data_IF_139064890743
#
_entry.id   IF_139064890743
#
_cell.length_a   1.000
_cell.length_b   1.000
_cell.length_c   1.000
_cell.angle_alpha   90.00
_cell.angle_beta   90.00
_cell.angle_gamma   90.00
#
_symmetry.space_group_name_H-M   'P 1'
#
loop_
_entity.id
_entity.type
_entity.pdbx_description
1 polymer ?
#
# COMPACT_ATOMS: atom_id res chain seq x y z
N UNK A 1 -21.71 39.21 24.20
CA UNK A 1 -22.51 37.25 24.09
C UNK A 1 -22.37 36.79 22.80
N UNK A 2 -21.73 37.24 21.88
CA UNK A 2 -21.59 36.80 20.30
C UNK A 2 -19.88 36.04 19.59
N UNK A 3 -18.74 36.80 20.13
CA UNK A 3 -18.02 36.28 20.05
C UNK A 3 -17.25 34.95 20.01
N UNK A 4 -17.83 34.57 21.52
CA UNK A 4 -17.61 33.12 21.98
C UNK A 4 -18.06 31.95 21.00
N UNK A 5 -19.40 32.72 20.66
CA UNK A 5 -20.07 31.03 19.80
C UNK A 5 -18.89 31.61 18.15
N UNK A 6 -18.51 32.54 17.71
CA UNK A 6 -17.79 32.68 16.48
C UNK A 6 -16.48 31.51 16.43
N UNK A 7 -15.59 31.52 17.50
CA UNK A 7 -14.41 31.02 17.89
C UNK A 7 -14.45 29.18 18.02
N UNK A 8 -15.51 29.37 18.47
CA UNK A 8 -16.08 27.63 18.60
C UNK A 8 -16.51 26.49 17.12
N UNK A 9 -17.13 27.84 16.35
CA UNK A 9 -17.78 27.38 15.27
C UNK A 9 -16.44 27.01 14.68
N UNK A 10 -15.41 27.80 14.32
CA UNK A 10 -13.90 27.62 12.98
C UNK A 10 -13.32 26.15 13.68
N UNK A 11 -13.31 26.16 14.70
CA UNK A 11 -12.51 24.75 15.04
C UNK A 11 -13.20 23.51 15.29
N UNK A 12 -14.76 23.45 14.47
CA UNK A 12 -15.46 22.24 14.14
C UNK A 12 -15.30 22.35 13.02
N UNK A 13 -15.03 23.02 12.18
CA UNK A 13 -14.77 23.19 10.42
C UNK A 13 -13.70 23.00 10.11
N UNK A 14 -12.35 22.78 10.88
CA UNK A 14 -11.42 22.44 10.42
C UNK A 14 -10.90 20.73 10.79
N UNK A 15 -12.04 19.93 11.47
CA UNK A 15 -12.21 18.81 11.60
C UNK A 15 -12.70 17.75 10.67
N UNK A 16 -12.81 17.98 9.36
CA UNK A 16 -13.46 17.15 8.58
C UNK A 16 -11.89 17.46 7.40
N UNK A 17 -11.59 16.52 7.26
CA UNK A 17 -10.56 16.13 5.70
C UNK A 17 -9.29 15.33 6.32
N UNK A 18 -8.34 14.81 7.67
CA UNK A 18 -7.39 14.90 7.70
C UNK A 18 -7.62 13.10 8.00
N UNK A 19 -6.92 12.68 7.09
CA UNK A 19 -6.89 10.83 7.21
C UNK A 19 -4.96 10.40 7.79
N UNK A 20 -5.64 10.02 8.47
CA UNK A 20 -3.85 9.55 9.34
C UNK A 20 -3.30 8.25 9.43
N UNK A 21 -2.75 7.67 8.61
CA UNK A 21 -2.28 6.12 8.34
C UNK A 21 -1.28 5.70 9.80
N UNK A 22 -1.78 4.91 10.47
CA UNK A 22 -1.03 4.41 11.96
C UNK A 22 -0.15 3.57 11.37
N UNK A 23 0.22 2.63 9.91
CA UNK A 23 1.11 2.08 9.78
C UNK A 23 2.27 2.28 9.26
N UNK A 24 3.28 1.58 9.92
CA UNK A 24 4.83 2.35 9.93
C UNK A 24 5.31 2.52 8.00
N UNK A 25 6.04 3.42 7.71
CA UNK A 25 5.95 3.46 6.36
C UNK A 25 7.34 2.33 6.19
N UNK A 26 7.47 1.91 4.76
CA UNK A 26 8.30 0.53 4.19
C UNK A 26 9.78 1.47 4.38
N UNK A 27 10.60 0.94 4.99
CA UNK A 27 11.78 1.47 4.89
C UNK A 27 12.92 0.80 3.91
N UNK A 28 14.10 1.65 3.27
CA UNK A 28 14.52 0.88 2.16
C UNK A 28 15.79 -0.14 2.24
N UNK A 29 15.44 -0.88 1.68
CA UNK A 29 16.50 -2.50 1.63
C UNK A 29 18.12 -1.46 1.23
N UNK A 30 18.65 -1.34 1.25
CA UNK A 30 20.25 -1.21 1.09
C UNK A 30 21.01 -1.92 0.72
N UNK A 31 21.05 -3.21 0.41
CA UNK A 31 21.21 -4.49 -0.68
C UNK A 31 22.07 -3.83 -1.82
N UNK A 32 22.67 -4.04 -2.72
CA UNK A 32 23.27 -3.56 -4.15
C UNK A 32 22.27 -4.53 -5.28
N UNK A 33 21.58 -5.58 -4.88
CA UNK A 33 20.93 -6.33 -5.30
C UNK A 33 19.02 -5.87 -5.16
N UNK A 34 19.05 -4.85 -4.82
CA UNK A 34 17.62 -4.36 -4.30
C UNK A 34 17.04 -4.25 -5.91
N UNK A 35 15.50 -5.06 -5.38
CA UNK A 35 14.10 -4.68 -6.49
C UNK A 35 13.98 -3.30 -5.50
N UNK A 36 13.29 -3.14 -7.03
CA UNK A 36 12.18 -1.27 -6.64
C UNK A 36 10.99 -1.73 -7.22
N UNK A 37 10.20 -0.84 -6.40
CA UNK A 37 8.74 -0.68 -6.38
C UNK A 37 8.29 0.82 -6.38
N UNK A 38 7.15 0.67 -7.11
CA UNK A 38 6.58 2.17 -7.20
C UNK A 38 4.98 1.92 -6.94
N UNK A 39 4.50 2.84 -5.91
CA UNK A 39 2.80 3.25 -6.13
C UNK A 39 2.26 4.08 -5.71
N UNK A 40 1.28 4.70 -6.15
CA UNK A 40 0.37 5.91 -6.08
C UNK A 40 0.55 5.78 -4.51
N UNK A 41 0.72 7.19 -4.34
CA UNK A 41 0.56 7.56 -3.01
C UNK A 41 -0.62 7.69 -2.32
N UNK A 42 -1.29 7.76 -3.28
CA UNK A 42 -3.19 7.64 -2.58
C UNK A 42 -3.66 6.78 -1.87
N UNK A 43 -4.65 6.53 -1.33
CA UNK A 43 -5.32 5.33 -1.12
C UNK A 43 -4.78 4.52 0.20
N UNK A 44 -5.12 3.30 0.38
CA UNK A 44 -4.50 2.35 1.74
C UNK A 44 -3.74 0.78 1.11
N UNK A 45 -2.72 1.19 0.39
CA UNK A 45 -1.95 0.17 0.15
C UNK A 45 -0.86 -0.25 0.96
N UNK A 46 -0.48 -1.44 1.37
CA UNK A 46 0.80 -1.92 2.17
C UNK A 46 0.92 -3.35 1.62
N UNK A 47 2.29 -3.13 1.60
CA UNK A 47 3.23 -4.51 1.52
C UNK A 47 3.09 -5.41 3.26
N UNK A 48 3.29 -6.87 2.95
CA UNK A 48 3.23 -7.90 3.87
C UNK A 48 4.28 -8.91 3.54
N UNK A 49 4.69 -8.92 4.71
CA UNK A 49 5.91 -9.72 4.28
C UNK A 49 5.51 -11.02 5.10
N UNK A 50 6.22 -12.21 4.87
CA UNK A 50 5.92 -13.80 4.99
C UNK A 50 7.38 -14.05 5.21
N UNK A 51 7.41 -15.37 6.31
CA UNK A 51 8.24 -16.23 6.74
C UNK A 51 7.50 -17.80 6.15
N UNK A 52 8.17 -19.07 5.80
CA UNK A 52 8.37 -19.85 5.83
C UNK A 52 8.42 -20.69 7.17
N UNK A 53 7.60 -21.33 7.99
CA UNK A 53 7.76 -21.92 9.47
C UNK A 53 7.65 -23.04 8.62
N UNK A 54 8.39 -23.83 9.70
CA UNK A 54 8.83 -25.87 9.95
C UNK A 54 7.76 -26.71 9.78
N UNK A 55 6.64 -25.73 10.14
CA UNK A 55 5.03 -26.45 9.79
C UNK A 55 4.80 -26.50 8.33
N UNK A 56 5.37 -26.02 7.82
CA UNK A 56 5.62 -25.53 5.86
C UNK A 56 4.51 -24.37 5.55
N UNK A 57 3.65 -23.81 6.46
CA UNK A 57 2.61 -22.25 6.58
C UNK A 57 3.83 -21.10 6.08
N UNK A 58 2.88 -20.58 5.79
CA UNK A 58 3.52 -19.08 6.04
C UNK A 58 3.36 -18.01 6.99
N UNK A 59 4.13 -17.82 7.46
CA UNK A 59 3.45 -16.76 8.80
C UNK A 59 3.78 -15.28 8.19
N UNK A 60 2.54 -14.01 8.38
CA UNK A 60 3.07 -12.68 8.35
C UNK A 60 3.82 -12.22 9.37
N UNK A 61 4.91 -11.83 9.28
CA UNK A 61 5.95 -11.35 10.09
C UNK A 61 6.23 -9.80 10.36
N UNK A 62 5.28 -9.17 8.83
CA UNK A 62 5.47 -7.66 9.32
C UNK A 62 4.70 -7.07 8.03
N UNK A 63 4.35 -5.84 8.17
CA UNK A 63 3.05 -4.99 7.28
C UNK A 63 3.67 -3.84 7.29
N UNK A 64 3.95 -3.18 5.97
CA UNK A 64 4.23 -1.84 5.82
C UNK A 64 3.63 -0.99 4.94
N UNK A 65 3.13 0.21 5.24
CA UNK A 65 2.60 0.93 4.13
C UNK A 65 3.50 1.23 3.24
N UNK A 66 3.12 2.07 1.79
CA UNK A 66 3.76 1.98 0.88
C UNK A 66 2.92 3.36 0.27
N UNK A 67 1.83 3.62 0.92
CA UNK A 67 1.10 4.89 0.59
C UNK A 67 1.24 6.31 1.55
N UNK A 68 0.57 7.37 1.76
CA UNK A 68 0.67 8.21 2.27
C UNK A 68 0.22 8.06 3.85
N UNK A 69 1.28 8.47 4.84
CA UNK A 69 0.88 8.52 5.78
C UNK A 69 -0.57 9.39 6.42
N UNK A 70 -0.30 10.86 5.95
CA UNK A 70 -1.20 11.69 6.26
C UNK A 70 -1.89 12.14 4.30
N UNK A 71 -3.09 12.27 4.78
CA UNK A 71 -3.54 12.99 3.24
C UNK A 71 -4.66 14.29 3.95
N UNK A 72 -4.69 14.92 3.22
CA UNK A 72 -5.71 16.60 3.69
C UNK A 72 -6.51 16.65 2.59
N UNK A 73 -7.53 16.76 2.66
CA UNK A 73 -9.13 16.45 2.01
C UNK A 73 -8.82 15.66 0.66
N UNK A 74 -8.25 14.06 1.15
CA UNK A 74 -7.90 13.50 -0.29
C UNK A 74 -6.92 13.50 -1.13
N UNK A 75 -5.26 14.66 -0.79
CA UNK A 75 -4.26 14.91 -1.39
C UNK A 75 -2.92 14.25 -0.35
N UNK A 76 -2.59 13.28 -0.74
CA UNK A 76 -1.01 13.31 0.18
C UNK A 76 -0.81 14.52 0.65
N UNK A 77 0.12 14.63 1.45
CA UNK A 77 0.98 15.47 2.76
C UNK A 77 1.87 14.71 3.31
N UNK A 78 1.87 13.61 2.99
CA UNK A 78 3.40 12.92 2.89
C UNK A 78 3.31 11.77 1.83
N UNK A 79 4.71 11.76 1.58
CA UNK A 79 5.32 10.80 0.70
C UNK A 79 5.68 11.60 -0.69
N UNK A 80 5.61 10.96 -2.00
CA UNK A 80 6.30 11.89 -3.04
C UNK A 80 7.84 10.98 -3.53
N UNK A 81 8.21 10.00 -2.67
CA UNK A 81 9.61 9.99 -2.53
C UNK A 81 9.78 9.20 -3.63
N UNK A 82 10.99 9.67 -4.31
CA UNK A 82 11.31 8.67 -5.70
C UNK A 82 13.26 8.73 -5.72
N UNK A 83 13.32 7.24 -5.66
CA UNK A 83 14.63 6.96 -6.17
C UNK A 83 14.99 6.89 -7.42
N UNK A 84 14.64 6.89 -8.65
CA UNK A 84 14.80 7.17 -10.09
C UNK A 84 14.66 6.06 -10.23
N UNK A 85 13.40 5.65 -10.66
CA UNK A 85 12.59 4.42 -11.15
C UNK A 85 12.91 4.96 -12.48
N UNK A 86 12.68 3.89 -13.79
CA UNK A 86 12.45 4.79 -15.19
C UNK A 86 10.78 4.69 -14.89
N UNK A 87 10.26 6.00 -16.09
CA UNK A 87 9.21 6.86 -15.77
C UNK A 87 8.14 5.51 -16.34
N UNK A 88 6.90 5.36 -15.67
CA UNK A 88 5.85 4.49 -15.78
C UNK A 88 4.64 5.15 -16.21
N UNK A 89 4.17 4.71 -17.60
CA UNK A 89 2.96 4.97 -18.32
C UNK A 89 1.39 5.10 -17.43
N UNK A 90 1.57 3.86 -16.12
CA UNK A 90 0.84 3.61 -15.77
C UNK A 90 0.65 4.70 -14.00
N UNK A 91 1.25 5.39 -13.60
CA UNK A 91 1.22 6.21 -12.60
C UNK A 91 1.60 7.97 -13.22
N UNK A 92 1.51 8.43 -14.20
CA UNK A 92 1.29 9.30 -15.07
C UNK A 92 0.56 10.61 -14.32
N UNK A 93 1.06 11.83 -13.64
CA UNK A 93 0.37 12.52 -13.23
C UNK A 93 -0.19 12.12 -11.48
N UNK A 94 0.07 11.10 -11.06
CA UNK A 94 0.09 10.68 -9.56
C UNK A 94 0.91 11.36 -8.90
N UNK A 95 0.85 11.19 -7.66
CA UNK A 95 1.79 11.20 -6.47
C UNK A 95 2.45 9.65 -6.09
N UNK A 96 3.36 10.03 -6.76
CA UNK A 96 3.98 8.42 -6.23
C UNK A 96 5.16 8.30 -5.19
N UNK A 97 5.29 7.10 -4.91
CA UNK A 97 6.32 6.53 -3.60
C UNK A 97 7.10 5.56 -4.18
N UNK A 98 8.15 5.52 -4.25
CA UNK A 98 8.98 4.42 -4.98
C UNK A 98 10.31 4.02 -3.38
N UNK A 99 10.00 3.14 -3.52
CA UNK A 99 10.99 1.68 -2.71
C UNK A 99 11.66 0.79 -3.03
N UNK A 100 13.06 0.65 -2.64
CA UNK A 100 13.74 -0.50 -2.62
C UNK A 100 13.16 -1.66 -1.93
N UNK A 101 13.27 -2.76 -2.41
CA UNK A 101 12.76 -4.14 -1.51
C UNK A 101 14.10 -5.14 -1.79
N UNK A 102 14.26 -6.19 -0.56
CA UNK A 102 14.88 -7.30 -0.81
C UNK A 102 14.26 -8.01 -1.95
N UNK A 103 15.08 -8.88 -2.85
CA UNK A 103 14.54 -9.48 -3.43
C UNK A 103 14.50 -11.13 -2.82
N UNK A 104 13.89 -12.04 -3.27
CA UNK A 104 13.63 -13.22 -2.65
C UNK A 104 12.80 -13.48 -1.48
N UNK A 105 12.27 -12.56 -1.53
CA UNK A 105 11.28 -12.43 0.06
C UNK A 105 9.81 -12.87 -0.70
N UNK A 106 8.97 -13.17 0.26
CA UNK A 106 7.63 -13.44 -0.20
C UNK A 106 6.53 -12.24 0.37
N UNK A 107 6.21 -11.35 -0.34
CA UNK A 107 5.61 -10.11 -0.52
C UNK A 107 4.56 -10.32 -1.09
N UNK A 108 3.31 -9.86 -0.05
CA UNK A 108 1.94 -9.89 -0.62
C UNK A 108 1.61 -7.81 -0.82
N UNK A 109 1.55 -7.35 -2.20
CA UNK A 109 0.52 -6.22 -1.95
C UNK A 109 -0.63 -6.57 -1.41
N UNK A 110 -1.53 -5.66 -0.42
CA UNK A 110 -3.02 -5.88 -0.45
C UNK A 110 -3.25 -4.14 -0.04
N UNK A 111 -4.41 -4.06 -1.01
CA UNK A 111 -5.29 -2.89 -1.01
C UNK A 111 -6.59 -2.71 0.01
N UNK A 112 -6.99 -1.54 1.07
CA UNK A 112 -8.25 -1.60 1.72
C UNK A 112 -8.57 -0.59 0.81
N UNK A 113 -9.98 -0.57 0.99
CA UNK A 113 -11.06 0.14 0.54
C UNK A 113 -12.21 0.18 1.53
N UNK A 114 -13.11 1.29 1.65
CA UNK A 114 -14.48 1.67 2.49
C UNK A 114 -15.57 0.86 1.01
N UNK A 115 -16.52 0.10 1.54
CA UNK A 115 -17.50 0.04 0.76
C UNK A 115 -18.33 0.78 1.17
N UNK A 116 -19.28 1.82 0.62
CA UNK A 116 -20.28 2.64 1.57
C UNK A 116 -21.62 1.60 1.20
N UNK A 117 -22.12 1.55 2.59
CA UNK A 117 -23.63 0.75 2.75
C UNK A 117 -24.48 1.68 3.00
N UNK A 118 -25.29 1.25 2.81
CA UNK A 118 -26.74 1.96 3.19
C UNK A 118 -27.03 2.59 4.41
N UNK A 119 -26.40 1.24 5.34
CA UNK A 119 -26.45 1.24 6.94
C UNK A 119 -25.30 1.36 7.49
N UNK A 120 -24.06 0.74 6.56
CA UNK A 120 -23.18 0.43 7.46
C UNK A 120 -21.91 0.58 6.16
N UNK A 121 -21.07 1.11 6.64
CA UNK A 121 -19.48 1.05 5.89
C UNK A 121 -19.05 -0.83 5.83
N UNK A 122 -18.75 -1.36 5.18
CA UNK A 122 -17.78 -2.44 4.97
C UNK A 122 -16.44 -2.33 4.41
N UNK A 123 -15.37 -2.71 5.20
CA UNK A 123 -14.21 -2.76 5.00
C UNK A 123 -13.85 -3.98 3.62
N UNK A 124 -13.21 -3.86 2.89
CA UNK A 124 -12.64 -5.14 1.80
C UNK A 124 -10.97 -5.05 1.53
N UNK A 125 -10.96 -5.62 1.23
CA UNK A 125 -9.16 -5.54 0.80
C UNK A 125 -9.41 -6.48 -0.60
N UNK A 126 -8.41 -6.22 -1.72
CA UNK A 126 -8.04 -6.98 -2.36
C UNK A 126 -6.16 -7.17 -2.48
N UNK A 127 -5.70 -8.46 -2.87
CA UNK A 127 -4.20 -8.87 -2.80
C UNK A 127 -3.55 -9.49 -3.67
N UNK A 128 -2.62 -8.76 -4.24
CA UNK A 128 -1.81 -9.51 -5.23
C UNK A 128 -0.16 -10.31 -4.34
N UNK A 129 -0.10 -11.50 -4.41
CA UNK A 129 1.00 -11.57 -4.21
C UNK A 129 2.30 -12.00 -5.40
N UNK A 130 3.41 -11.69 -4.75
CA UNK A 130 5.07 -12.21 -5.63
C UNK A 130 6.31 -12.01 -4.75
N UNK A 131 7.28 -12.63 -5.69
CA UNK A 131 8.92 -12.76 -5.10
C UNK A 131 9.27 -11.76 -5.82
N UNK A 132 9.81 -10.41 -5.23
CA UNK A 132 10.74 -9.67 -6.30
C UNK A 132 11.98 -9.92 -6.28
N UNK A 133 12.15 -10.27 -7.73
CA UNK A 133 14.00 -10.30 -8.71
C UNK A 133 14.86 -9.38 -8.53
N UNK A 134 16.16 -9.33 -8.28
CA UNK A 134 16.98 -8.33 -8.19
C UNK A 134 17.03 -7.61 -9.10
N UNK A 135 17.64 -6.14 -9.00
CA UNK A 135 17.51 -5.57 -10.41
C UNK A 135 16.11 -5.44 -10.58
N UNK A 136 15.23 -5.99 -10.19
CA UNK A 136 13.85 -5.95 -10.99
C UNK A 136 12.68 -4.63 -10.84
N UNK A 137 12.07 -3.94 -11.67
CA UNK A 137 11.30 -2.58 -11.12
C UNK A 137 9.92 -3.07 -11.31
N UNK A 138 8.93 -2.41 -10.76
CA UNK A 138 7.81 -3.45 -10.10
C UNK A 138 6.78 -1.83 -9.76
N UNK A 139 5.80 -1.65 -10.77
CA UNK A 139 4.81 -1.20 -10.60
C UNK A 139 3.59 -1.86 -10.18
N UNK A 140 3.45 -1.68 -8.28
CA UNK A 140 2.15 -1.69 -7.79
C UNK A 140 0.73 -0.42 -8.50
N UNK A 141 -0.14 -1.42 -9.28
CA UNK A 141 -1.09 -0.41 -9.63
C UNK A 141 -2.36 -0.85 -8.95
N UNK A 142 -3.14 -0.08 -8.43
CA UNK A 142 -4.41 -0.15 -8.18
C UNK A 142 -5.46 0.59 -9.07
N UNK A 143 -6.62 -0.33 -9.23
CA UNK A 143 -7.33 0.22 -10.40
C UNK A 143 -8.87 -0.06 -9.27
N UNK A 144 -9.92 0.90 -9.27
CA UNK A 144 -11.07 0.29 -9.63
C UNK A 144 -11.57 1.68 -9.48
N UNK A 145 -13.13 1.62 -9.14
CA UNK A 145 -14.09 3.24 -9.27
C UNK A 145 -15.00 3.08 -8.29
N UNK A 146 -15.73 3.83 -7.55
CA UNK A 146 -17.12 3.83 -6.65
C UNK A 146 -17.70 3.39 -6.66
N UNK A 147 -18.02 2.29 -7.77
CA UNK A 147 -18.54 1.38 -8.62
C UNK A 147 -18.27 0.11 -8.94
N UNK A 148 -16.79 -0.20 -8.95
CA UNK A 148 -15.90 -1.40 -9.30
C UNK A 148 -15.32 -2.01 -8.28
N UNK A 149 -15.44 -3.07 -7.50
CA UNK A 149 -14.34 -3.40 -6.32
C UNK A 149 -12.83 -3.01 -7.01
N UNK A 150 -12.31 -2.88 -6.25
CA UNK A 150 -10.78 -2.16 -6.15
C UNK A 150 -9.75 -3.79 -6.42
N UNK A 151 -8.95 -3.79 -6.99
CA UNK A 151 -8.58 -4.12 -7.64
C UNK A 151 -6.86 -4.71 -7.55
N UNK A 152 -5.61 -5.18 -7.06
CA UNK A 152 -4.16 -4.86 -6.96
C UNK A 152 -3.59 -5.85 -8.05
N UNK A 153 -2.46 -4.91 -9.21
CA UNK A 153 -1.61 -5.56 -9.92
C UNK A 153 -0.47 -5.13 -9.54
N UNK A 154 0.06 -6.32 -9.84
CA UNK A 154 1.62 -5.80 -10.28
C UNK A 154 2.58 -6.06 -11.18
N UNK A 155 3.36 -5.25 -11.51
CA UNK A 155 3.54 -5.10 -13.45
C UNK A 155 5.71 -5.12 -13.38
N UNK A 156 6.09 -6.09 -13.56
CA UNK A 156 7.24 -5.96 -13.72
C UNK A 156 7.10 -4.90 -15.31
N UNK A 157 8.49 -3.68 -14.78
CA UNK A 157 8.14 -2.48 -16.14
C UNK A 157 9.29 -3.49 -17.43
N UNK A 158 10.37 -4.45 -16.78
CA UNK A 158 10.23 -5.39 -18.28
C UNK A 158 9.72 -6.17 -18.70
N UNK A 159 8.89 -6.07 -19.59
CA UNK A 159 7.40 -6.71 -20.15
C UNK A 159 7.89 -7.92 -20.82
N UNK A 160 9.38 -8.12 -20.86
CA UNK A 160 9.75 -9.92 -20.79
C UNK A 160 9.41 -10.15 -19.81
N UNK A 161 9.81 -9.81 -18.46
CA UNK A 161 9.77 -10.16 -17.95
C UNK A 161 9.00 -11.10 -17.36
N UNK A 162 9.09 -12.48 -16.35
CA UNK A 162 8.12 -13.30 -15.49
C UNK A 162 8.04 -12.76 -14.27
N UNK A 163 6.95 -12.66 -13.68
CA UNK A 163 6.51 -12.19 -12.31
C UNK A 163 6.75 -13.68 -11.44
N UNK A 164 7.47 -13.61 -10.59
CA UNK A 164 7.31 -14.99 -10.17
C UNK A 164 6.81 -14.71 -8.59
N UNK A 165 5.49 -15.66 -8.50
CA UNK A 165 4.22 -15.83 -7.27
C UNK A 165 4.53 -16.65 -6.28
N UNK A 166 4.24 -16.45 -5.09
CA UNK A 166 4.43 -17.19 -4.13
C UNK A 166 3.15 -17.92 -4.08
N UNK A 167 2.42 -18.77 -4.12
CA UNK A 167 0.77 -19.66 -3.75
C UNK A 167 0.77 -19.17 -1.87
N UNK A 168 -0.34 -18.34 -1.99
CA UNK A 168 -0.83 -18.09 -0.79
C UNK A 168 -1.11 -19.04 0.50
N UNK A 169 -1.73 -20.13 -0.85
CA UNK A 169 -2.71 -20.60 0.10
C UNK A 169 -2.56 -21.97 1.27
N UNK A 170 -1.20 -21.36 2.23
CA UNK A 170 -1.21 -22.43 2.88
C UNK A 170 -0.67 -20.97 4.23
N UNK A 171 -1.13 -20.12 4.50
CA UNK A 171 -1.34 -19.32 5.46
C UNK A 171 -1.13 -19.67 6.66
N UNK A 172 -0.42 -19.46 8.02
CA UNK A 172 -0.24 -20.22 9.13
C UNK A 172 -2.21 -19.65 9.49
N UNK A 173 -2.65 -20.60 10.57
CA UNK A 173 -3.79 -20.44 11.54
C UNK A 173 -3.56 -18.95 12.50
N UNK A 174 -4.12 -17.81 12.13
CA UNK A 174 -4.17 -16.56 12.85
C UNK A 174 -4.04 -17.26 14.32
N UNK A 175 -3.07 -16.96 15.50
CA UNK A 175 -3.78 -17.24 16.78
C UNK A 175 -4.16 -16.01 16.97
N UNK A 176 -5.27 -16.17 18.21
CA UNK A 176 -6.12 -15.44 18.61
C UNK A 176 -5.97 -14.11 19.03
N UNK A 177 -4.27 -13.73 19.34
CA UNK A 177 -3.63 -12.36 20.10
C UNK A 177 -2.74 -11.99 18.67
N UNK A 178 -3.16 -11.98 17.09
CA UNK A 178 -2.24 -11.45 15.97
C UNK A 178 -3.42 -10.02 15.78
#
# INVERSE_FOLDING_TARGET
MYGKLIVTGVMVTLLSGCTAGFRPSLEDYKGSDAARIRSSSDGNTALQFFEKQTSGCYKKVLERRITSGLAVMGIPVTGNKKIGMPESSYNKGAFINEFTIKPGQLVRVIHYWTEAGYHQNTQRSDTYTFVPQANHDYDIVVTGSEYSRDSVLVRDMDLSAKIVDWKADNLCPSSAFD
#
